data_IF_567260827801
#
_entry.id   IF_567260827801
#
_cell.length_a   1.000
_cell.length_b   1.000
_cell.length_c   1.000
_cell.angle_alpha   90.00
_cell.angle_beta   90.00
_cell.angle_gamma   90.00
#
_symmetry.space_group_name_H-M   'P 1'
#
loop_
_entity.id
_entity.type
_entity.pdbx_description
1 polymer ?
#
# COMPACT_ATOMS: atom_id res chain seq x y z
N UNK A 1 8.04 -13.49 3.13
CA UNK A 1 7.58 -12.40 3.75
C UNK A 1 6.17 -12.97 3.76
N UNK A 2 5.27 -11.92 5.14
CA UNK A 2 4.56 -12.67 5.52
C UNK A 2 3.20 -12.22 4.49
N UNK A 3 1.93 -13.04 4.46
CA UNK A 3 0.61 -12.85 3.71
C UNK A 3 -0.29 -11.64 4.46
N UNK A 4 -0.73 -10.45 3.65
CA UNK A 4 -1.58 -9.60 4.02
C UNK A 4 -3.09 -10.25 4.30
N UNK A 5 -2.87 -9.86 5.83
CA UNK A 5 -4.35 -9.90 6.37
C UNK A 5 -5.51 -9.29 5.41
N UNK A 6 -6.75 -9.31 5.48
CA UNK A 6 -7.97 -8.77 5.70
C UNK A 6 -8.08 -7.12 6.19
N UNK A 7 -7.53 -7.56 6.95
CA UNK A 7 -7.59 -5.83 7.64
C UNK A 7 -6.00 -5.15 6.73
N UNK A 8 -5.26 -5.62 6.66
CA UNK A 8 -3.90 -4.53 5.90
C UNK A 8 -4.11 -4.56 4.70
N UNK A 9 -5.36 -5.57 3.78
CA UNK A 9 -5.47 -4.74 2.43
C UNK A 9 -6.40 -3.76 3.04
N UNK A 10 -7.38 -3.79 3.96
CA UNK A 10 -8.56 -2.82 3.86
C UNK A 10 -7.77 -1.60 4.38
N UNK A 11 -6.63 -1.53 5.06
CA UNK A 11 -6.01 -0.06 5.09
C UNK A 11 -5.19 0.03 4.40
N UNK A 12 -4.05 -0.47 3.70
CA UNK A 12 -3.61 -0.37 2.27
C UNK A 12 -4.36 0.24 1.29
N UNK A 13 -5.76 -0.38 1.07
CA UNK A 13 -6.95 0.05 0.08
C UNK A 13 -7.12 1.67 0.61
N UNK A 14 -7.17 1.73 1.94
CA UNK A 14 -7.21 3.45 2.08
C UNK A 14 -6.48 4.20 1.77
N UNK A 15 -4.95 3.70 2.01
CA UNK A 15 -3.95 4.90 1.25
C UNK A 15 -3.67 5.12 -0.33
N UNK A 16 -3.71 4.12 -0.56
CA UNK A 16 -3.84 4.17 -2.39
C UNK A 16 -5.37 4.87 -3.01
N UNK A 17 -6.07 4.98 -2.02
CA UNK A 17 -7.62 5.39 -2.14
C UNK A 17 -7.87 6.70 -2.41
N UNK A 18 -7.10 7.44 -1.12
CA UNK A 18 -6.62 8.54 -0.61
C UNK A 18 -5.94 9.24 -1.54
N UNK A 19 -4.47 8.69 -1.73
CA UNK A 19 -3.44 9.13 -2.90
C UNK A 19 -4.31 9.45 -4.57
N UNK A 20 -5.14 8.72 -5.09
CA UNK A 20 -5.90 8.88 -5.82
C UNK A 20 -6.46 9.86 -6.49
N UNK A 21 -7.77 10.51 -4.80
CA UNK A 21 -8.42 11.03 -4.76
C UNK A 21 -7.84 12.65 -4.59
N UNK A 22 -6.36 12.59 -4.24
CA UNK A 22 -6.05 14.09 -4.23
C UNK A 22 -5.34 14.06 -5.46
N UNK A 23 -4.85 13.38 -6.91
CA UNK A 23 -4.34 13.08 -7.75
C UNK A 23 -5.76 14.16 -8.87
N UNK A 24 -6.82 13.52 -8.09
CA UNK A 24 -8.30 13.51 -8.88
C UNK A 24 -8.71 14.91 -8.53
N UNK A 25 -8.49 15.51 -7.52
CA UNK A 25 -8.79 16.93 -7.03
C UNK A 25 -7.73 17.92 -7.32
N UNK A 26 -6.09 17.48 -7.74
CA UNK A 26 -4.98 18.43 -8.11
C UNK A 26 -5.43 18.55 -10.21
N UNK A 27 -6.37 17.33 -10.59
CA UNK A 27 -6.78 17.99 -11.98
C UNK A 27 -5.60 17.12 -12.40
N UNK A 28 -5.12 16.45 -11.85
CA UNK A 28 -4.13 15.47 -12.86
C UNK A 28 -3.86 14.24 -13.62
N UNK A 29 -5.44 13.55 -13.58
CA UNK A 29 -6.24 12.76 -13.78
C UNK A 29 -7.06 13.14 -14.90
N UNK A 30 -6.82 12.82 -16.46
CA UNK A 30 -8.16 12.86 -17.30
C UNK A 30 -9.03 11.61 -17.13
N UNK A 31 -10.36 11.96 -18.23
CA UNK A 31 -11.38 10.66 -17.73
C UNK A 31 -10.93 9.33 -18.01
N UNK A 32 -10.17 8.97 -18.78
CA UNK A 32 -9.44 7.95 -19.23
C UNK A 32 -8.28 7.29 -18.69
N UNK A 33 -7.45 8.12 -17.74
CA UNK A 33 -6.80 7.57 -16.53
C UNK A 33 -7.07 7.03 -15.66
N UNK A 34 -8.42 7.78 -15.32
CA UNK A 34 -9.15 7.87 -13.74
C UNK A 34 -9.81 6.19 -13.98
N UNK A 35 -10.48 6.14 -14.87
CA UNK A 35 -10.56 4.66 -15.47
C UNK A 35 -9.28 3.50 -14.88
N UNK A 36 -8.47 3.93 -16.03
CA UNK A 36 -7.51 2.52 -15.91
C UNK A 36 -6.69 2.28 -14.64
N UNK A 37 -6.50 3.23 -13.97
CA UNK A 37 -5.72 3.47 -12.67
C UNK A 37 -6.51 3.07 -11.35
N UNK A 38 -7.81 3.38 -11.07
CA UNK A 38 -9.01 2.36 -10.66
C UNK A 38 -9.13 1.45 -10.62
N UNK A 39 -9.17 0.94 -12.24
CA UNK A 39 -9.27 -0.54 -12.57
C UNK A 39 -8.20 -1.53 -11.68
N UNK A 40 -6.63 -0.52 -12.22
CA UNK A 40 -5.53 -1.21 -11.96
C UNK A 40 -4.91 -1.15 -10.27
N UNK A 41 -5.60 -0.33 -9.49
CA UNK A 41 -5.30 -0.41 -8.38
C UNK A 41 -6.17 -1.73 -7.41
N UNK A 42 -7.70 -1.83 -7.95
CA UNK A 42 -8.81 -2.85 -7.53
C UNK A 42 -8.19 -4.23 -7.81
N UNK A 43 -7.67 -4.32 -9.35
CA UNK A 43 -6.92 -5.55 -9.86
C UNK A 43 -6.47 -6.10 -8.83
N UNK A 44 -5.07 -5.13 -8.90
CA UNK A 44 -3.53 -5.38 -7.68
C UNK A 44 -4.31 -5.73 -6.97
N UNK A 45 -4.68 -5.08 -6.30
CA UNK A 45 -5.48 -5.45 -4.63
C UNK A 45 -5.91 -6.44 -3.93
N UNK A 46 -6.72 -6.75 -5.19
CA UNK A 46 -7.41 -8.01 -4.96
C UNK A 46 -6.51 -9.66 -4.76
N UNK A 47 -4.89 -9.39 -6.17
CA UNK A 47 -4.21 -10.32 -6.34
C UNK A 47 -3.15 -10.48 -5.30
N UNK A 48 -2.99 -9.13 -4.65
CA UNK A 48 -1.82 -8.64 -3.54
C UNK A 48 -1.51 -9.84 -2.68
N UNK A 49 -0.69 -10.76 -2.38
CA UNK A 49 -0.66 -11.44 -1.15
C UNK A 49 0.29 -11.09 -0.11
N UNK A 50 1.51 -10.67 -0.52
CA UNK A 50 2.75 -9.92 0.24
C UNK A 50 2.63 -8.35 -0.21
N UNK A 51 3.10 -7.73 1.19
CA UNK A 51 3.45 -6.04 0.77
C UNK A 51 4.28 -5.34 -0.09
N UNK A 52 5.18 -6.35 -1.37
CA UNK A 52 6.30 -6.06 -1.90
C UNK A 52 4.97 -6.08 -3.61
N UNK A 53 4.57 -6.88 -3.26
CA UNK A 53 2.95 -6.89 -4.70
C UNK A 53 2.45 -5.28 -4.55
N UNK A 54 2.28 -5.13 -3.30
CA UNK A 54 1.91 -3.41 -3.69
C UNK A 54 3.03 -2.05 -4.12
N UNK A 55 3.70 -2.49 -3.15
CA UNK A 55 5.25 -1.30 -3.37
C UNK A 55 5.16 -1.39 -5.11
N UNK A 56 5.94 -3.08 -5.42
CA UNK A 56 5.65 -3.16 -7.10
C UNK A 56 4.62 -2.30 -8.02
N UNK A 57 3.34 -2.71 -7.37
CA UNK A 57 2.03 -1.93 -8.26
C UNK A 57 2.39 -0.54 -8.34
N UNK A 58 2.54 0.34 -6.98
CA UNK A 58 2.62 2.11 -6.68
C UNK A 58 4.14 2.20 -7.38
N UNK A 59 4.85 1.53 -7.88
CA UNK A 59 6.14 1.46 -8.77
C UNK A 59 5.86 2.01 -10.35
N UNK A 60 5.18 0.87 -10.05
CA UNK A 60 4.52 0.36 -11.59
C UNK A 60 3.51 1.86 -12.47
N UNK A 61 2.68 2.49 -11.33
CA UNK A 61 1.95 3.41 -11.27
C UNK A 61 2.84 4.92 -11.53
N UNK A 62 4.40 5.24 -10.95
CA UNK A 62 5.02 5.85 -10.75
C UNK A 62 5.74 6.05 -12.50
N UNK A 63 6.29 4.89 -12.81
CA UNK A 63 7.08 5.08 -14.25
C UNK A 63 5.94 5.50 -15.59
N UNK A 64 4.70 4.75 -14.98
CA UNK A 64 3.86 5.14 -16.53
C UNK A 64 3.40 6.68 -16.38
N UNK A 65 3.42 7.52 -15.00
CA UNK A 65 2.62 7.94 -14.84
C UNK A 65 3.03 9.27 -14.07
N UNK A 66 3.68 10.55 -14.45
CA UNK A 66 4.71 11.07 -13.44
C UNK A 66 4.42 11.47 -12.09
N UNK A 67 3.05 12.43 -12.70
CA UNK A 67 2.00 13.23 -11.74
C UNK A 67 1.84 12.14 -10.42
N UNK A 68 1.99 10.73 -10.76
CA UNK A 68 1.89 10.11 -9.71
C UNK A 68 3.29 9.69 -8.62
N UNK A 69 4.69 9.94 -8.98
CA UNK A 69 5.83 10.02 -8.37
C UNK A 69 5.44 10.67 -6.71
N UNK A 70 4.63 12.42 -7.02
CA UNK A 70 4.49 12.78 -5.67
C UNK A 70 3.64 11.66 -4.87
N UNK A 71 2.98 11.19 -5.09
CA UNK A 71 1.71 10.27 -4.54
C UNK A 71 2.42 9.23 -4.32
N UNK A 72 3.07 8.53 -5.23
CA UNK A 72 3.64 7.01 -4.66
C UNK A 72 5.25 7.42 -3.67
N UNK A 73 5.32 8.26 -3.97
CA UNK A 73 6.28 8.56 -2.37
C UNK A 73 5.89 8.63 -1.22
N UNK A 74 4.61 9.50 -1.17
CA UNK A 74 3.71 9.00 0.43
C UNK A 74 3.43 7.93 0.13
N UNK A 75 2.84 7.32 -0.57
CA UNK A 75 2.08 5.74 -0.34
C UNK A 75 3.10 5.13 0.27
N UNK A 76 3.94 5.24 -0.28
CA UNK A 76 5.03 3.86 -0.18
C UNK A 76 5.80 4.54 1.32
N UNK A 77 5.84 5.44 2.11
CA UNK A 77 6.19 6.14 3.61
C UNK A 77 4.99 5.44 4.27
N UNK A 78 4.03 5.86 3.67
CA UNK A 78 2.77 5.75 4.67
C UNK A 78 3.15 3.70 5.05
N UNK A 79 2.75 3.14 3.74
CA UNK A 79 2.77 1.31 3.76
C UNK A 79 4.25 0.85 4.52
N UNK A 80 5.27 1.73 4.35
CA UNK A 80 6.57 1.30 5.60
C UNK A 80 6.64 1.39 6.52
N UNK A 81 6.14 2.58 6.77
CA UNK A 81 5.71 2.78 8.37
C UNK A 81 4.67 2.02 8.97
N UNK A 82 3.70 0.92 8.25
CA UNK A 82 2.76 0.39 8.63
C UNK A 82 3.01 -1.54 8.91
N UNK A 83 4.19 -1.55 7.76
CA UNK A 83 4.70 -2.53 7.65
C UNK A 83 5.81 -3.03 8.86
N UNK A 84 6.60 -1.47 8.85
CA UNK A 84 7.91 -1.65 10.01
C UNK A 84 6.81 -1.77 11.84
N UNK A 85 5.71 -1.07 11.90
CA UNK A 85 5.02 -1.53 13.16
C UNK A 85 4.19 -2.94 13.14
N UNK A 86 4.12 -3.72 12.24
CA UNK A 86 3.59 -4.73 12.28
C UNK A 86 4.84 -5.82 12.77
N UNK A 87 5.66 -5.61 12.06
CA UNK A 87 7.35 -6.32 11.98
C UNK A 87 7.52 -6.29 13.71
N UNK A 88 7.47 -4.82 13.93
CA UNK A 88 7.77 -4.65 15.71
C UNK A 88 7.36 -5.41 16.61
N UNK A 89 5.44 -4.94 16.15
CA UNK A 89 4.47 -5.78 17.03
C UNK A 89 4.56 -7.30 17.26
N UNK A 90 4.72 -7.78 16.12
CA UNK A 90 5.42 -9.22 16.30
C UNK A 90 6.35 -9.84 16.56
N UNK A 91 7.83 -9.25 16.81
CA UNK A 91 9.15 -9.48 17.85
C UNK A 91 8.82 -9.31 19.34
N UNK A 92 7.91 -7.96 19.55
CA UNK A 92 7.46 -7.66 20.89
C UNK A 92 6.76 -9.10 21.47
N UNK A 93 5.60 -9.66 20.44
CA UNK A 93 4.71 -10.71 20.65
C UNK A 93 5.36 -11.99 20.97
N UNK A 94 6.74 -12.02 19.94
CA UNK A 94 7.81 -13.35 20.15
C UNK A 94 8.54 -13.57 21.27
N UNK A 95 9.04 -11.89 21.95
CA UNK A 95 9.77 -11.79 23.18
C UNK A 95 8.61 -12.42 24.58
N UNK A 96 8.12 -11.42 24.42
CA UNK A 96 6.66 -12.17 25.49
C UNK A 96 5.87 -13.54 25.46
N UNK A 97 6.38 -14.34 24.60
CA UNK A 97 6.15 -15.15 24.05
C UNK A 97 7.02 -16.27 25.04
N UNK A 98 8.48 -15.95 24.46
CA UNK A 98 9.58 -16.64 24.93
C UNK A 98 9.80 -16.31 26.58
N UNK A 99 9.32 -15.40 26.84
CA UNK A 99 9.68 -15.17 28.57
C UNK A 99 8.88 -15.92 29.33
N UNK A 100 7.76 -16.03 29.16
CA UNK A 100 6.70 -16.74 29.88
C UNK A 100 6.90 -18.50 29.77
N UNK A 101 7.98 -19.35 29.20
CA UNK A 101 7.99 -20.39 28.98
C UNK A 101 9.36 -20.42 29.99
N UNK A 102 10.42 -19.35 30.33
CA UNK A 102 11.00 -19.16 31.18
C UNK A 102 10.81 -19.79 32.67
#
# INVERSE_FOLDING_TARGET
MRPLTPQDKKQIYHYLAEAYMNLLKDGKLGKFERKVISKRILDSMRKAEVFNDIITLVDGLAKNYDFFDSAATQIKAQLSSFHEQKVIQNLEQYFTTLSKHV
#
